data_IF_658890279040
#
_entry.id   IF_658890279040
#
_cell.length_a   1.000
_cell.length_b   1.000
_cell.length_c   1.000
_cell.angle_alpha   90.00
_cell.angle_beta   90.00
_cell.angle_gamma   90.00
#
_symmetry.space_group_name_H-M   'P 1'
#
loop_
_entity.id
_entity.type
_entity.pdbx_description
1 polymer ?
#
# COMPACT_ATOMS: atom_id res chain seq x y z
N UNK A 1 2.70 -7.08 -21.55
CA UNK A 1 3.26 -7.86 -19.74
C UNK A 1 2.05 -8.98 -19.72
N UNK A 2 1.91 -9.90 -18.90
CA UNK A 2 0.90 -11.30 -19.15
C UNK A 2 0.02 -10.53 -18.19
N UNK A 3 0.11 -9.98 -17.76
CA UNK A 3 -0.91 -9.38 -16.53
C UNK A 3 -0.78 -7.99 -16.61
N UNK A 4 -2.58 -7.77 -16.71
CA UNK A 4 -3.36 -6.28 -16.79
C UNK A 4 -4.02 -5.99 -15.44
N UNK A 5 -4.12 -4.73 -15.23
CA UNK A 5 -4.82 -4.24 -14.34
C UNK A 5 -6.61 -3.57 -14.84
N UNK A 6 -7.18 -4.14 -14.24
CA UNK A 6 -8.63 -3.17 -14.52
C UNK A 6 -8.90 -2.27 -13.47
N UNK A 7 -8.78 -1.28 -14.06
CA UNK A 7 -8.72 -0.03 -12.73
C UNK A 7 -10.25 0.46 -12.13
N UNK A 8 -11.00 0.27 -13.13
CA UNK A 8 -12.71 0.11 -12.62
C UNK A 8 -12.85 -0.57 -11.62
N UNK A 9 -12.37 -2.27 -12.17
CA UNK A 9 -13.03 -3.27 -10.89
C UNK A 9 -12.03 -3.47 -9.69
N UNK A 10 -9.98 -3.55 -10.04
CA UNK A 10 -9.00 -3.61 -9.22
C UNK A 10 -8.86 -5.08 -9.67
N UNK A 11 -9.27 -5.43 -10.43
CA UNK A 11 -8.89 -7.21 -10.45
C UNK A 11 -7.93 -7.03 -11.98
N UNK A 12 -6.65 -7.80 -11.04
CA UNK A 12 -5.48 -8.42 -11.72
C UNK A 12 -5.68 -9.11 -12.35
N UNK A 13 -5.80 -9.60 -13.70
CA UNK A 13 -5.63 -10.58 -14.93
C UNK A 13 -4.74 -11.22 -15.79
N UNK A 14 -4.46 -12.55 -15.99
CA UNK A 14 -3.48 -13.02 -16.91
C UNK A 14 -4.31 -12.68 -18.42
N UNK A 15 -3.26 -11.83 -18.98
CA UNK A 15 -4.16 -11.90 -20.47
C UNK A 15 -3.77 -13.22 -21.35
N UNK A 16 -2.95 -14.19 -20.78
CA UNK A 16 -3.07 -15.14 -22.30
C UNK A 16 -4.01 -16.15 -21.54
N UNK A 17 -3.90 -16.36 -19.92
CA UNK A 17 -4.93 -17.54 -19.65
C UNK A 17 -6.62 -17.07 -18.89
N UNK A 18 -6.61 -15.84 -18.96
CA UNK A 18 -7.81 -15.13 -18.20
C UNK A 18 -8.30 -14.97 -16.74
N UNK A 19 -6.78 -16.04 -16.28
CA UNK A 19 -6.85 -16.18 -14.80
C UNK A 19 -6.73 -14.75 -13.73
N UNK A 20 -7.70 -14.94 -12.66
CA UNK A 20 -7.77 -13.59 -12.09
C UNK A 20 -6.74 -13.58 -10.75
N UNK A 21 -5.85 -12.83 -10.62
CA UNK A 21 -5.04 -12.45 -9.73
C UNK A 21 -4.84 -12.15 -8.28
N UNK A 22 -4.75 -12.77 -6.95
CA UNK A 22 -5.03 -11.81 -5.62
C UNK A 22 -4.27 -10.54 -5.74
N UNK A 23 -4.86 -9.29 -5.37
CA UNK A 23 -4.21 -8.17 -5.17
C UNK A 23 -3.13 -8.37 -3.78
N UNK A 24 -2.07 -8.01 -3.52
CA UNK A 24 -1.27 -7.77 -2.47
C UNK A 24 -2.03 -7.34 -1.11
N UNK A 25 -2.64 -6.11 -1.46
CA UNK A 25 -4.07 -5.70 -0.41
C UNK A 25 -4.95 -7.13 0.34
N UNK A 26 -5.15 -7.15 -0.91
CA UNK A 26 -6.42 -8.35 -0.36
C UNK A 26 -5.97 -9.76 -0.25
N UNK A 27 -4.44 -9.89 -0.42
CA UNK A 27 -3.81 -11.71 0.62
C UNK A 27 -3.53 -11.12 1.64
N UNK A 28 -2.53 -9.66 2.34
CA UNK A 28 -2.50 -9.58 3.95
C UNK A 28 -3.54 -9.32 4.39
N UNK A 29 -4.68 -8.61 3.65
CA UNK A 29 -6.03 -8.39 4.48
C UNK A 29 -6.63 -10.31 4.95
N UNK A 30 -6.33 -11.39 4.33
CA UNK A 30 -6.62 -12.53 4.67
C UNK A 30 -5.87 -13.03 6.10
N UNK A 31 -5.13 -12.08 6.72
CA UNK A 31 -4.18 -12.39 7.38
C UNK A 31 -4.63 -11.26 8.88
N UNK A 32 -5.43 -10.79 8.49
CA UNK A 32 -5.97 -9.65 10.06
C UNK A 32 -7.32 -9.92 10.12
N UNK A 33 -7.24 -9.46 11.87
CA UNK A 33 -8.53 -9.84 12.28
C UNK A 33 -9.18 -9.23 11.95
N UNK A 34 -10.62 -8.99 11.38
CA UNK A 34 -11.92 -8.43 10.59
C UNK A 34 -12.14 -7.32 11.55
N UNK A 35 -12.71 -6.29 10.92
CA UNK A 35 -12.72 -5.28 12.00
C UNK A 35 -14.85 -5.31 12.57
N UNK A 36 -15.27 -5.63 13.42
CA UNK A 36 -16.47 -5.77 13.56
C UNK A 36 -17.20 -4.63 13.34
N UNK A 37 -17.62 -4.28 12.39
CA UNK A 37 -18.48 -3.12 11.59
C UNK A 37 -19.35 -3.04 12.20
N UNK A 38 -20.45 -4.22 12.79
CA UNK A 38 -21.89 -4.10 13.54
C UNK A 38 -22.01 -3.56 15.34
N UNK A 39 -20.79 -4.61 15.41
CA UNK A 39 -20.85 -4.30 17.04
C UNK A 39 -20.23 -2.38 17.52
N UNK A 40 -19.10 -2.38 16.60
CA UNK A 40 -18.60 -0.86 16.78
C UNK A 40 -19.70 -0.24 16.42
N UNK A 41 -20.61 0.02 15.40
CA UNK A 41 -21.79 0.71 14.76
C UNK A 41 -22.41 0.86 16.08
N UNK A 42 -23.08 -0.11 16.24
CA UNK A 42 -24.16 -0.22 17.61
C UNK A 42 -23.92 0.20 18.82
N UNK A 43 -22.24 0.33 19.49
CA UNK A 43 -21.44 0.59 20.49
C UNK A 43 -21.61 2.34 20.51
N UNK A 44 -21.13 3.05 19.13
CA UNK A 44 -20.89 4.21 18.73
C UNK A 44 -22.28 4.65 18.84
N UNK A 45 -23.29 4.60 18.36
CA UNK A 45 -24.53 4.87 18.25
C UNK A 45 -25.03 5.28 19.49
N UNK A 46 -25.30 4.13 20.45
CA UNK A 46 -25.69 3.94 21.89
C UNK A 46 -25.17 5.45 22.23
N UNK A 47 -23.74 5.48 22.39
CA UNK A 47 -23.01 6.56 23.07
C UNK A 47 -22.57 8.37 22.20
N UNK A 48 -23.29 8.26 20.80
CA UNK A 48 -23.44 9.60 20.65
C UNK A 48 -25.22 9.76 20.75
N UNK A 49 -25.75 8.73 20.98
CA UNK A 49 -27.66 9.02 21.04
C UNK A 49 -28.19 9.32 19.79
N UNK A 50 -27.41 8.41 18.93
CA UNK A 50 -27.98 8.59 17.23
C UNK A 50 -28.43 6.73 16.97
N UNK A 51 -28.67 6.95 16.10
CA UNK A 51 -29.64 5.91 14.82
C UNK A 51 -28.06 5.07 14.63
N UNK A 52 -27.90 3.99 14.59
CA UNK A 52 -26.87 2.73 14.02
C UNK A 52 -26.80 3.50 12.39
N UNK A 53 -27.97 2.99 11.34
CA UNK A 53 -27.63 3.99 10.29
C UNK A 53 -26.88 5.28 10.26
N UNK A 54 -27.08 6.31 11.04
CA UNK A 54 -26.55 7.57 10.79
C UNK A 54 -24.67 7.24 10.99
N UNK A 55 -24.21 6.76 11.73
CA UNK A 55 -23.20 6.29 12.27
C UNK A 55 -22.15 5.45 11.02
N UNK A 56 -23.34 4.38 10.41
CA UNK A 56 -22.70 3.82 9.20
C UNK A 56 -22.45 4.72 7.94
N UNK A 57 -23.40 5.48 7.94
CA UNK A 57 -23.60 6.60 6.67
C UNK A 57 -22.45 7.44 6.86
N UNK A 58 -21.99 7.87 8.15
CA UNK A 58 -21.04 8.53 8.42
C UNK A 58 -19.66 7.89 8.15
N UNK A 59 -19.41 6.34 8.52
CA UNK A 59 -18.34 5.75 8.37
C UNK A 59 -18.00 5.89 6.91
N UNK A 60 -19.48 5.49 6.15
CA UNK A 60 -19.26 5.02 4.27
C UNK A 60 -18.85 6.77 3.82
N UNK A 61 -19.18 8.02 4.39
CA UNK A 61 -18.57 9.50 3.59
C UNK A 61 -17.60 9.52 3.97
N UNK A 62 -16.88 9.49 5.56
CA UNK A 62 -15.08 9.36 5.53
C UNK A 62 -14.78 8.82 4.50
N UNK A 63 -14.51 7.03 4.58
CA UNK A 63 -14.42 6.07 3.77
C UNK A 63 -13.99 7.20 2.28
N UNK A 64 -15.13 7.15 1.58
CA UNK A 64 -14.86 7.96 0.21
C UNK A 64 -14.29 9.27 -0.06
N UNK A 65 -14.63 10.10 0.60
CA UNK A 65 -13.23 11.13 1.09
C UNK A 65 -12.33 10.91 0.72
N UNK A 66 -11.90 9.70 2.17
CA UNK A 66 -10.50 9.32 1.95
C UNK A 66 -9.89 9.18 0.80
N UNK A 67 -10.74 7.48 0.61
CA UNK A 67 -10.01 6.91 -0.91
C UNK A 67 -10.07 8.41 -2.15
N UNK A 68 -11.43 9.22 -2.23
CA UNK A 68 -10.92 10.13 -3.15
C UNK A 68 -9.93 11.29 -3.10
N UNK A 69 -9.42 11.18 -2.12
CA UNK A 69 -8.22 12.39 -1.69
C UNK A 69 -7.07 11.44 -1.92
N UNK A 70 -6.91 10.19 -1.35
CA UNK A 70 -6.31 9.28 -2.07
C UNK A 70 -5.38 9.32 -3.34
N UNK A 71 -6.76 8.40 -4.23
CA UNK A 71 -6.53 9.18 -5.70
C UNK A 71 -6.00 10.27 -5.90
N UNK A 72 -6.49 11.08 -5.82
CA UNK A 72 -6.28 12.55 -6.21
C UNK A 72 -4.96 12.94 -6.22
N UNK A 73 -4.22 12.57 -4.63
CA UNK A 73 -2.78 12.72 -4.25
C UNK A 73 -1.69 11.88 -5.51
N UNK A 74 -2.10 10.54 -5.23
CA UNK A 74 -1.32 9.59 -5.88
C UNK A 74 -1.43 9.96 -7.54
N UNK A 75 -2.19 10.48 -7.80
CA UNK A 75 -2.51 10.62 -9.93
C UNK A 75 -1.62 12.15 -10.05
N UNK A 76 -1.64 13.34 -9.07
CA UNK A 76 -0.79 13.93 -8.70
C UNK A 76 0.67 14.11 -8.83
N UNK A 77 1.24 12.98 -8.14
CA UNK A 77 2.47 12.63 -7.53
C UNK A 77 2.93 11.55 -8.91
N UNK A 78 2.08 11.02 -9.63
CA UNK A 78 2.33 9.90 -10.72
C UNK A 78 2.63 11.01 -12.28
N UNK A 79 1.82 12.00 -12.19
CA UNK A 79 1.76 13.38 -13.33
C UNK A 79 3.50 13.84 -13.36
N UNK A 80 3.55 14.45 -11.82
CA UNK A 80 4.65 14.89 -11.61
C UNK A 80 6.26 14.02 -11.44
N UNK A 81 5.91 12.60 -11.41
CA UNK A 81 6.86 12.09 -11.71
C UNK A 81 7.18 11.78 -13.24
N UNK A 82 6.32 11.22 -13.59
CA UNK A 82 6.27 10.50 -15.40
C UNK A 82 6.71 11.96 -15.73
N UNK A 83 5.59 13.21 -16.08
CA UNK A 83 6.07 14.34 -16.93
C UNK A 83 6.02 15.58 -15.98
N UNK A 84 6.47 15.55 -15.19
CA UNK A 84 7.24 16.67 -14.43
C UNK A 84 5.95 18.00 -14.08
N UNK A 85 5.07 17.93 -14.37
CA UNK A 85 3.90 18.67 -14.44
C UNK A 85 3.08 18.86 -12.99
N UNK A 86 3.17 19.88 -12.27
CA UNK A 86 2.66 20.51 -11.04
C UNK A 86 1.04 20.83 -11.28
N UNK A 87 0.38 20.27 -10.46
CA UNK A 87 -1.33 20.74 -10.91
C UNK A 87 -1.01 21.52 -10.04
N UNK A 88 -2.39 22.91 -10.17
CA UNK A 88 -2.19 23.86 -9.73
C UNK A 88 -2.76 23.30 -8.12
N UNK A 89 -2.49 24.41 -7.02
CA UNK A 89 -3.05 23.93 -5.73
C UNK A 89 -2.01 22.95 -4.97
N UNK A 90 -1.10 21.86 -5.91
CA UNK A 90 -0.30 20.85 -4.79
C UNK A 90 1.42 21.25 -5.27
N UNK A 91 1.80 22.15 -5.37
CA UNK A 91 2.99 22.96 -5.31
C UNK A 91 3.64 22.51 -4.16
N UNK A 92 3.30 22.85 -3.07
CA UNK A 92 4.03 22.74 -2.02
C UNK A 92 4.09 21.19 -1.46
N UNK A 93 2.97 20.47 -1.76
CA UNK A 93 3.28 18.58 -1.96
C UNK A 93 3.98 18.34 -3.14
N UNK A 94 4.42 18.81 -3.80
CA UNK A 94 5.52 18.09 -4.92
C UNK A 94 7.13 18.79 -4.47
N UNK A 95 7.14 20.15 -3.94
CA UNK A 95 7.96 21.15 -3.55
C UNK A 95 8.62 19.82 -1.96
N UNK A 96 7.67 19.57 -1.23
CA UNK A 96 7.84 18.93 0.04
C UNK A 96 8.35 17.53 -0.46
N UNK A 97 8.23 16.73 -1.31
CA UNK A 97 8.41 15.51 -1.94
C UNK A 97 10.09 15.71 -2.72
N UNK A 98 10.38 16.46 -3.59
CA UNK A 98 11.48 17.14 -4.31
C UNK A 98 13.21 16.81 -3.57
N UNK A 99 12.41 17.85 -1.82
CA UNK A 99 12.86 17.55 -0.99
C UNK A 99 13.64 16.56 -0.06
N UNK A 100 12.33 15.70 0.11
CA UNK A 100 12.86 14.35 0.62
C UNK A 100 13.29 13.39 -0.09
N UNK A 101 13.46 13.17 -1.51
CA UNK A 101 13.77 12.57 -2.31
C UNK A 101 15.54 12.72 -2.75
N UNK A 102 15.71 14.56 -2.49
CA UNK A 102 17.22 14.33 -2.87
C UNK A 102 18.14 13.63 -2.44
N UNK A 103 18.95 13.15 -2.94
CA UNK A 103 20.21 11.99 -2.73
C UNK A 103 19.24 10.37 -2.64
N UNK A 104 18.17 10.33 -2.84
CA UNK A 104 17.69 9.15 -3.09
C UNK A 104 17.66 9.15 -4.58
N UNK A 105 16.64 9.58 -5.38
CA UNK A 105 16.18 9.91 -6.56
C UNK A 105 18.11 10.97 -7.17
N UNK A 106 18.98 10.03 -7.69
CA UNK A 106 20.46 10.81 -8.56
C UNK A 106 19.99 10.99 -9.99
N UNK A 107 20.65 11.68 -10.36
CA UNK A 107 20.57 11.97 -11.93
C UNK A 107 20.60 11.20 -12.89
N UNK A 108 20.87 9.67 -12.34
CA UNK A 108 21.20 8.42 -13.53
C UNK A 108 19.82 7.34 -12.90
N UNK A 109 19.25 7.72 -11.62
CA UNK A 109 18.32 6.73 -11.47
C UNK A 109 17.05 6.61 -12.50
N UNK A 110 16.75 5.57 -12.04
CA UNK A 110 15.66 4.88 -13.37
C UNK A 110 14.44 4.77 -12.34
N UNK A 111 13.19 5.87 -12.87
CA UNK A 111 12.20 5.73 -12.37
C UNK A 111 11.23 5.57 -13.06
N UNK A 112 9.99 4.42 -11.83
CA UNK A 112 9.29 3.91 -12.02
C UNK A 112 8.03 4.24 -11.31
N UNK A 113 6.80 4.84 -12.00
CA UNK A 113 5.86 5.34 -11.35
C UNK A 113 4.37 4.35 -11.45
N UNK A 114 3.93 3.66 -10.77
CA UNK A 114 2.49 2.79 -11.04
C UNK A 114 3.09 1.60 -11.94
N UNK A 115 4.05 1.14 -10.88
CA UNK A 115 4.60 -0.52 -11.45
C UNK A 115 4.19 -1.17 -11.08
N UNK A 116 3.53 -2.38 -12.72
CA UNK A 116 2.94 -3.61 -12.24
C UNK A 116 3.74 -4.84 -11.98
N UNK A 117 3.82 -5.07 -10.57
CA UNK A 117 4.33 -6.43 -9.87
C UNK A 117 3.24 -7.73 -9.68
N UNK A 118 4.19 -8.73 -10.34
CA UNK A 118 3.36 -9.67 -10.57
C UNK A 118 4.40 -10.96 -10.19
N UNK A 119 3.90 -12.37 -9.55
CA UNK A 119 4.65 -13.42 -9.88
C UNK A 119 3.39 -14.77 -10.33
N UNK A 120 3.35 -15.33 -11.19
CA UNK A 120 2.87 -16.42 -11.72
C UNK A 120 2.63 -17.90 -10.36
N UNK A 121 3.99 -17.89 -9.88
CA UNK A 121 4.15 -19.05 -8.96
C UNK A 121 2.86 -18.96 -7.88
N UNK A 122 2.81 -17.69 -7.10
CA UNK A 122 1.56 -17.44 -6.20
C UNK A 122 0.46 -16.86 -7.01
N UNK A 123 0.25 -16.10 -7.96
CA UNK A 123 -0.81 -15.65 -8.31
C UNK A 123 -1.07 -14.69 -7.83
N UNK A 124 -0.12 -13.61 -7.65
CA UNK A 124 -0.51 -12.34 -6.82
C UNK A 124 0.02 -11.19 -7.72
N UNK A 125 -0.30 -10.13 -7.85
CA UNK A 125 0.15 -9.06 -8.19
C UNK A 125 -0.32 -7.95 -7.27
N UNK A 126 0.37 -6.93 -7.89
CA UNK A 126 -0.07 -5.22 -7.20
C UNK A 126 0.71 -4.08 -8.08
N UNK A 127 0.55 -3.06 -7.69
CA UNK A 127 1.29 -2.11 -7.85
C UNK A 127 2.09 -1.44 -7.17
N UNK A 128 3.04 -0.81 -7.38
CA UNK A 128 4.23 -0.03 -6.62
C UNK A 128 4.18 1.59 -7.20
N UNK A 129 3.87 2.22 -6.41
CA UNK A 129 3.30 4.05 -6.47
C UNK A 129 4.91 4.45 -7.19
N UNK A 130 5.93 4.26 -6.76
CA UNK A 130 7.41 4.63 -7.13
C UNK A 130 8.28 3.24 -6.68
N UNK A 131 9.47 3.25 -7.90
CA UNK A 131 10.13 2.01 -7.67
C UNK A 131 11.49 2.93 -8.49
N UNK A 132 12.79 3.28 -7.26
CA UNK A 132 13.73 3.92 -7.98
C UNK A 132 15.14 2.59 -8.44
N UNK A 133 15.80 2.75 -9.08
CA UNK A 133 16.47 2.05 -9.39
C UNK A 133 17.89 2.83 -9.64
N UNK A 134 19.19 2.09 -9.14
CA UNK A 134 20.28 2.93 -9.18
C UNK A 134 21.41 1.57 -9.63
N UNK A 135 21.56 1.29 -10.55
CA UNK A 135 22.40 0.25 -11.02
C UNK A 135 21.43 -1.09 -10.26
N UNK A 136 22.44 -1.78 -9.89
CA UNK A 136 21.51 -2.98 -9.10
C UNK A 136 21.08 -2.92 -7.65
N UNK A 137 20.58 -2.03 -7.39
CA UNK A 137 19.67 -1.61 -6.08
C UNK A 137 18.40 -0.98 -6.97
N UNK A 138 17.61 -1.07 -5.88
CA UNK A 138 16.13 -0.70 -5.92
C UNK A 138 15.96 -0.01 -4.86
N UNK A 139 14.75 1.08 -4.42
CA UNK A 139 14.26 1.80 -3.77
C UNK A 139 12.40 1.59 -3.80
N UNK A 140 11.73 1.08 -2.92
CA UNK A 140 10.21 0.79 -3.32
C UNK A 140 9.89 1.90 -2.38
N UNK A 141 9.07 2.73 -2.75
CA UNK A 141 8.29 4.19 -2.02
C UNK A 141 6.59 4.17 -2.08
N UNK A 142 5.87 4.62 -1.66
CA UNK A 142 4.49 4.22 -1.29
C UNK A 142 3.58 5.52 -0.50
N UNK A 143 2.69 6.22 -1.04
CA UNK A 143 2.58 7.59 -1.04
C UNK A 143 1.20 6.79 0.22
N UNK A 144 0.62 7.72 1.00
CA UNK A 144 -0.31 7.29 1.90
C UNK A 144 -0.76 8.64 2.75
N UNK A 145 -2.16 8.94 2.19
CA UNK A 145 -2.72 9.98 2.46
C UNK A 145 -3.45 9.93 3.90
N UNK A 146 -3.87 8.72 4.62
CA UNK A 146 -4.84 8.58 5.63
C UNK A 146 -4.48 9.43 6.94
N UNK A 147 -5.70 9.68 7.50
CA UNK A 147 -5.92 10.87 8.46
C UNK A 147 -5.28 10.96 9.66
N UNK A 148 -4.91 9.65 10.07
CA UNK A 148 -4.53 8.80 11.15
C UNK A 148 -3.40 8.00 10.85
N UNK A 149 -1.95 7.73 11.23
CA UNK A 149 -1.18 6.57 10.91
C UNK A 149 -1.13 5.95 12.34
N UNK A 150 -1.02 4.34 12.33
CA UNK A 150 -0.49 4.22 13.74
C UNK A 150 0.68 3.01 13.49
N UNK A 151 1.30 3.52 14.11
CA UNK A 151 2.69 2.75 14.66
C UNK A 151 2.76 1.23 15.42
N UNK A 152 1.53 1.50 16.34
CA UNK A 152 1.65 0.39 17.61
C UNK A 152 0.14 0.08 16.85
N UNK A 153 -0.74 -1.39 17.99
CA UNK A 153 -1.98 -1.54 18.08
C UNK A 153 -2.01 -1.15 19.52
N UNK A 154 -3.43 -0.13 19.42
CA UNK A 154 -3.77 -0.10 21.12
C UNK A 154 -4.57 -1.41 21.90
N UNK A 155 -5.05 -2.48 20.54
CA UNK A 155 -5.74 -3.41 21.09
C UNK A 155 -4.98 -4.68 21.65
N UNK A 156 -3.71 -4.71 21.26
CA UNK A 156 -3.20 -5.39 20.95
C UNK A 156 -3.35 -7.21 20.47
N UNK A 157 -3.92 -6.51 19.45
CA UNK A 157 -4.53 -7.29 17.89
C UNK A 157 -2.79 -7.42 17.42
N UNK A 158 -2.78 -8.94 16.68
CA UNK A 158 -1.72 -9.55 16.19
C UNK A 158 -2.38 -9.69 14.59
N UNK A 159 -1.87 -10.04 13.56
CA UNK A 159 -2.04 -10.64 12.52
C UNK A 159 -2.48 -12.29 13.11
N UNK A 160 -2.99 -12.98 11.81
CA UNK A 160 -2.93 -14.20 11.97
C UNK A 160 -1.85 -15.22 11.38
N UNK A 161 -1.62 -16.52 11.96
CA UNK A 161 -0.48 -17.52 11.14
C UNK A 161 -0.39 -17.20 9.62
N UNK A 162 0.68 -17.19 9.58
CA UNK A 162 1.87 -17.60 9.92
C UNK A 162 2.74 -15.98 10.32
N UNK A 163 2.25 -15.29 10.34
CA UNK A 163 2.95 -14.19 10.68
C UNK A 163 2.36 -12.96 12.28
N UNK A 164 1.59 -13.88 12.73
CA UNK A 164 1.13 -13.72 14.02
C UNK A 164 2.20 -12.83 15.36
N UNK A 165 3.08 -13.17 14.98
CA UNK A 165 4.14 -12.60 15.81
C UNK A 165 4.37 -11.06 15.84
N UNK A 166 3.73 -10.62 14.39
CA UNK A 166 4.10 -8.74 13.87
C UNK A 166 2.59 -8.36 14.24
N UNK A 167 2.15 -6.97 15.35
CA UNK A 167 1.17 -6.07 15.65
C UNK A 167 0.34 -6.12 14.19
N UNK A 168 -0.71 -6.27 14.33
CA UNK A 168 -2.07 -5.31 13.10
C UNK A 168 -2.21 -3.89 13.34
N UNK A 169 -1.17 -3.10 12.55
CA UNK A 169 -1.51 -1.78 12.62
C UNK A 169 -1.16 -1.38 11.32
N UNK A 170 -1.38 -0.22 10.87
CA UNK A 170 -1.47 0.42 9.57
C UNK A 170 0.22 0.35 9.19
N UNK A 171 1.58 1.10 10.31
CA UNK A 171 3.11 0.90 9.98
C UNK A 171 2.85 -0.56 9.25
N UNK A 172 2.20 -1.66 10.37
CA UNK A 172 3.49 -2.79 9.43
C UNK A 172 2.75 -3.24 8.35
N UNK A 173 1.32 -3.36 8.11
CA UNK A 173 0.51 -3.52 7.19
C UNK A 173 1.38 -2.83 5.80
N UNK A 174 1.37 -1.59 6.02
CA UNK A 174 2.41 -1.00 4.81
C UNK A 174 3.42 -1.32 4.89
N UNK A 175 4.40 -1.74 5.87
CA UNK A 175 5.53 -2.33 5.86
C UNK A 175 6.02 -4.05 4.91
N UNK A 176 4.32 -4.16 5.46
CA UNK A 176 4.33 -5.95 5.03
C UNK A 176 4.10 -5.94 2.72
N UNK A 177 3.34 -5.03 3.14
CA UNK A 177 2.64 -4.42 1.09
C UNK A 177 4.12 -4.39 0.87
N UNK A 178 4.67 -3.03 1.17
CA UNK A 178 6.05 -2.86 0.33
C UNK A 178 7.51 -3.96 0.20
N UNK A 179 7.27 -4.81 1.27
CA UNK A 179 8.16 -6.17 1.33
C UNK A 179 7.58 -7.65 0.84
N UNK A 180 6.33 -7.18 -0.19
CA UNK A 180 6.04 -8.24 -0.90
C UNK A 180 6.64 -7.55 -2.39
N UNK A 181 6.17 -6.52 -2.54
CA UNK A 181 6.47 -5.79 -3.60
C UNK A 181 8.17 -5.88 -3.78
N UNK A 182 8.64 -5.37 -3.15
CA UNK A 182 10.73 -5.68 -3.28
C UNK A 182 10.99 -7.32 -3.07
N UNK A 183 10.05 -8.00 -2.78
CA UNK A 183 10.22 -9.41 -2.77
C UNK A 183 10.07 -10.23 -4.50
N UNK A 184 8.78 -9.59 -4.97
CA UNK A 184 8.44 -9.73 -6.57
C UNK A 184 9.32 -8.50 -7.10
N UNK A 185 9.63 -7.96 -7.29
CA UNK A 185 10.73 -7.06 -8.24
C UNK A 185 11.83 -7.82 -8.03
N UNK A 186 12.54 -8.49 -6.64
CA UNK A 186 13.98 -8.71 -7.00
C UNK A 186 13.99 -10.20 -8.09
N UNK A 187 12.98 -11.17 -7.71
CA UNK A 187 12.57 -12.01 -8.64
C UNK A 187 12.18 -11.53 -9.79
N UNK A 188 11.91 -10.74 -10.33
CA UNK A 188 11.63 -10.25 -11.80
C UNK A 188 12.86 -9.90 -12.27
N UNK A 189 13.53 -8.93 -11.84
CA UNK A 189 14.86 -8.01 -11.96
C UNK A 189 16.03 -9.03 -11.92
N UNK A 190 16.14 -9.52 -10.63
CA UNK A 190 17.70 -9.92 -9.71
C UNK A 190 18.48 -8.86 -9.16
N UNK A 191 17.90 -7.50 -9.26
CA UNK A 191 18.32 -6.70 -8.30
C UNK A 191 18.67 -6.61 -6.95
N UNK A 192 18.97 -5.75 -5.88
CA UNK A 192 18.79 -5.94 -4.35
C UNK A 192 17.75 -4.58 -4.18
N UNK A 193 17.30 -4.82 -3.15
CA UNK A 193 16.11 -4.04 -2.26
C UNK A 193 17.42 -3.33 -1.24
N UNK A 194 17.42 -1.79 -1.90
CA UNK A 194 18.56 -1.10 -1.26
C UNK A 194 17.47 -0.57 0.12
N UNK A 195 16.13 -0.52 -0.03
CA UNK A 195 15.31 0.01 1.56
C UNK A 195 14.08 0.27 0.76
N UNK A 196 12.93 0.39 1.60
CA UNK A 196 11.17 0.58 1.68
C UNK A 196 11.14 1.67 2.36
N UNK A 197 10.39 2.59 2.02
CA UNK A 197 10.13 3.93 2.28
C UNK A 197 8.41 4.14 2.58
N UNK A 198 7.67 4.63 3.05
CA UNK A 198 6.06 5.10 2.92
C UNK A 198 6.34 6.88 3.16
N UNK A 199 5.83 7.24 2.04
CA UNK A 199 5.49 8.67 1.91
C UNK A 199 4.23 9.27 2.72
N UNK A 200 4.28 9.27 4.45
CA UNK A 200 3.42 9.69 4.27
C UNK A 200 2.80 11.55 4.84
N UNK A 201 1.95 11.84 4.18
CA UNK A 201 1.22 12.98 3.91
C UNK A 201 0.59 13.61 5.60
N UNK A 202 1.47 14.84 6.31
CA UNK A 202 0.95 15.27 6.89
C UNK A 202 0.35 16.58 6.65
N UNK A 203 -0.68 17.45 7.52
CA UNK A 203 -1.07 18.65 7.48
C UNK A 203 -0.84 18.96 8.74
N UNK A 204 0.04 20.22 8.54
CA UNK A 204 0.31 20.89 9.94
C UNK A 204 0.33 22.66 9.50
N UNK A 205 -0.90 23.15 10.34
CA UNK A 205 -0.88 24.97 10.37
C UNK A 205 -0.68 25.40 8.92
N UNK A 206 -1.44 24.55 7.99
CA UNK A 206 -2.31 25.22 6.87
C UNK A 206 -1.44 24.28 5.77
N UNK A 207 -0.44 24.00 6.25
CA UNK A 207 0.51 23.16 5.13
C UNK A 207 0.75 21.78 5.04
N UNK A 208 0.96 21.37 3.88
CA UNK A 208 1.01 20.02 3.44
C UNK A 208 2.12 19.59 3.26
N UNK A 209 2.73 18.54 3.57
CA UNK A 209 4.60 18.40 3.85
C UNK A 209 4.65 16.51 3.73
N UNK A 210 5.19 15.63 3.05
CA UNK A 210 5.38 14.35 3.33
C UNK A 210 6.67 14.43 4.43
N UNK A 211 5.84 13.62 5.42
CA UNK A 211 6.61 12.69 6.61
C UNK A 211 7.31 11.23 5.68
N UNK A 212 8.73 11.11 5.97
CA UNK A 212 9.20 9.87 5.58
C UNK A 212 9.65 9.18 6.30
N UNK A 213 8.90 7.75 6.19
CA UNK A 213 8.93 6.98 7.18
C UNK A 213 9.98 5.58 6.29
N UNK A 214 10.91 5.08 6.92
CA UNK A 214 11.54 4.07 6.42
C UNK A 214 10.78 2.68 7.10
N UNK A 215 10.85 1.97 5.94
CA UNK A 215 10.43 0.60 7.01
C UNK A 215 11.54 -0.47 6.54
N UNK A 216 11.46 -1.65 7.14
CA UNK A 216 12.47 -3.05 7.01
C UNK A 216 11.62 -3.62 6.07
N UNK A 217 12.50 -4.36 5.28
CA UNK A 217 12.19 -5.36 4.72
C UNK A 217 11.80 -6.83 4.94
N UNK A 218 10.92 -7.53 5.19
CA UNK A 218 10.84 -8.55 5.97
C UNK A 218 10.56 -9.82 5.44
N UNK A 219 11.63 -10.03 4.37
CA UNK A 219 11.70 -11.08 3.26
C UNK A 219 11.18 -12.13 4.16
N UNK A 220 11.53 -12.58 5.31
CA UNK A 220 11.33 -14.16 6.13
C UNK A 220 9.46 -14.24 5.98
N UNK A 221 9.16 -12.99 6.58
CA UNK A 221 7.69 -12.58 6.42
C UNK A 221 6.83 -12.77 5.30
N UNK A 222 7.45 -12.68 4.32
CA UNK A 222 6.54 -12.31 2.97
C UNK A 222 6.81 -14.22 2.47
N UNK A 223 8.06 -14.53 2.73
CA UNK A 223 8.28 -16.02 2.38
C UNK A 223 7.03 -17.04 3.31
N UNK A 224 6.99 -16.69 4.34
CA UNK A 224 6.12 -17.33 5.16
C UNK A 224 4.78 -16.98 4.23
N UNK A 225 3.99 -16.07 4.38
CA UNK A 225 3.00 -15.51 3.92
C UNK A 225 2.61 -16.22 2.31
N UNK A 226 3.93 -16.40 1.37
CA UNK A 226 3.78 -16.97 0.31
C UNK A 226 3.48 -18.41 0.49
N UNK A 227 4.32 -19.03 1.51
CA UNK A 227 4.18 -20.26 1.58
C UNK A 227 3.06 -21.18 1.96
N UNK A 228 2.40 -20.22 2.89
CA UNK A 228 0.83 -20.32 3.77
C UNK A 228 -0.16 -20.43 2.26
N UNK A 229 0.01 -19.12 1.90
CA UNK A 229 -1.18 -19.08 0.25
C UNK A 229 -0.85 -19.79 -0.40
N UNK A 230 0.21 -20.91 -1.03
CA UNK A 230 0.03 -21.83 -1.83
C UNK A 230 -0.26 -23.22 -1.50
N UNK A 231 -0.24 -23.56 -0.04
CA UNK A 231 -0.97 -24.71 0.52
C UNK A 231 -2.21 -24.54 0.72
N UNK A 232 -2.89 -23.23 0.91
CA UNK A 232 -4.07 -23.32 0.76
C UNK A 232 -4.86 -23.11 -0.48
N UNK A 233 -3.73 -22.64 -1.49
CA UNK A 233 -4.46 -22.99 -2.72
C UNK A 233 -4.84 -23.92 -3.06
N UNK A 234 -3.78 -25.36 -2.87
CA UNK A 234 -4.31 -26.27 -3.26
C UNK A 234 -4.12 -27.52 -2.31
N UNK A 235 -4.95 -26.92 -1.12
CA UNK A 235 -6.10 -27.94 -0.48
C UNK A 235 -7.40 -27.54 -1.33
N UNK A 236 -7.68 -26.45 -2.19
CA UNK A 236 -8.93 -25.93 -2.75
C UNK A 236 -9.48 -26.60 -4.12
N UNK A 237 -8.20 -27.50 -4.87
CA UNK A 237 -8.09 -27.66 -6.12
C UNK A 237 -8.19 -29.40 -5.47
#
# INVERSE_FOLDING_TARGET
>A
MPVKLDHETHVYTNTETGEKYTSVTTLIGNYKKPFDKDKWSKLVAKREGVSQDEILNKWSSITTTAQNRGTNVHLVMENYIKDKKIEQGYEELVDSFIKKTNGVILPNSKILSEELLFTHEFKIAGTADLVVENNNIFYIMDFKTNKKFNFINKYNDYFYEPIDYLPQCEFTTYTIQLSIYAWMYEQLTGKKCGGLKIFYLREFNDKTFWQEIPCTYMKSSVVDILNDKKLKDTKHT
#
